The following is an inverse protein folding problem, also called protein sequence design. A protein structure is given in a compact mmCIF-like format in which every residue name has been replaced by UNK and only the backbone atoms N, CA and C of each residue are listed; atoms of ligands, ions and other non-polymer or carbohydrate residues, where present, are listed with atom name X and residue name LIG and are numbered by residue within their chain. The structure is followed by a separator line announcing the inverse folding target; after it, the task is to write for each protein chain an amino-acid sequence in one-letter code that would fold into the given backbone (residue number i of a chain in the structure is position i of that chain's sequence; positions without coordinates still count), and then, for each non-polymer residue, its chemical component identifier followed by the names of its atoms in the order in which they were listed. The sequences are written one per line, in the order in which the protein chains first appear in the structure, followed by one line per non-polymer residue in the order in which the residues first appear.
data_IF_765787495607
#
_entry.id   IF_765787495607
#
_cell.length_a   1.000
_cell.length_b   1.000
_cell.length_c   1.000
_cell.angle_alpha   90.00
_cell.angle_beta   90.00
_cell.angle_gamma   90.00
#
_symmetry.space_group_name_H-M   'P 1'
#
loop_
_entity.id
_entity.type
_entity.pdbx_description
1 polymer ?
#
# COMPACT_ATOMS: atom_id res chain seq x y z
N UNK A 1 -22.95 -1.97 -8.47
CA UNK A 1 -22.96 -3.06 -7.96
C UNK A 1 -23.08 -2.52 -6.15
N UNK A 2 -23.94 -3.71 -5.47
CA UNK A 2 -23.60 -3.51 -3.75
C UNK A 2 -21.99 -3.63 -3.52
N UNK A 3 -21.32 -2.64 -3.11
CA UNK A 3 -20.13 -2.36 -2.40
C UNK A 3 -20.78 -3.54 -0.74
N UNK A 4 -19.84 -4.49 -0.47
CA UNK A 4 -19.80 -5.43 0.35
C UNK A 4 -18.80 -5.06 1.75
N UNK A 5 -18.81 -4.45 2.53
CA UNK A 5 -18.11 -3.23 3.87
C UNK A 5 -16.95 -4.51 4.01
N UNK A 6 -17.50 -5.82 4.51
CA UNK A 6 -16.26 -6.93 5.13
C UNK A 6 -15.65 -7.64 3.75
N UNK A 7 -15.72 -7.87 2.54
CA UNK A 7 -14.95 -8.02 1.47
C UNK A 7 -14.43 -7.14 1.11
N UNK A 8 -14.41 -5.90 1.30
CA UNK A 8 -13.60 -4.20 0.91
C UNK A 8 -12.55 -4.37 1.78
N UNK A 9 -12.62 -4.85 2.84
CA UNK A 9 -11.87 -4.71 4.59
C UNK A 9 -10.92 -5.87 4.13
N UNK A 10 -11.55 -6.94 3.98
CA UNK A 10 -10.84 -8.41 3.81
C UNK A 10 -9.60 -7.48 2.50
N UNK A 11 -9.71 -7.20 1.60
CA UNK A 11 -9.10 -6.93 0.35
C UNK A 11 -8.32 -5.94 0.32
N UNK A 12 -8.51 -4.99 1.13
CA UNK A 12 -7.60 -4.07 1.64
C UNK A 12 -6.68 -4.45 2.33
N UNK A 13 -7.24 -5.20 3.57
CA UNK A 13 -6.28 -5.49 4.67
C UNK A 13 -5.15 -6.43 4.34
N UNK A 14 -5.95 -7.48 3.25
CA UNK A 14 -4.73 -8.31 2.39
C UNK A 14 -3.70 -7.80 1.69
N UNK A 15 -3.93 -6.14 0.75
CA UNK A 15 -3.09 -5.93 -0.05
C UNK A 15 -2.38 -5.33 0.94
N UNK A 16 -2.85 -4.61 1.71
CA UNK A 16 -1.50 -3.75 2.84
C UNK A 16 -0.84 -4.80 3.10
N UNK A 17 -1.33 -6.09 3.97
CA UNK A 17 -0.49 -6.81 4.73
C UNK A 17 0.42 -7.50 3.88
N UNK A 18 0.28 -7.78 2.29
CA UNK A 18 1.41 -8.44 1.42
C UNK A 18 2.29 -7.50 0.99
N UNK A 19 2.09 -5.98 1.17
CA UNK A 19 2.87 -4.80 1.04
C UNK A 19 4.14 -5.03 2.00
N UNK A 20 3.42 -5.27 3.30
CA UNK A 20 4.44 -5.30 4.69
C UNK A 20 5.50 -6.52 4.79
N UNK A 21 4.77 -7.28 4.36
CA UNK A 21 5.46 -9.06 4.27
C UNK A 21 6.90 -8.62 3.04
N UNK A 22 6.22 -8.72 2.20
CA UNK A 22 7.08 -8.03 0.89
C UNK A 22 8.60 -7.12 1.59
N UNK A 23 8.03 -6.34 1.71
CA UNK A 23 8.47 -4.98 2.53
C UNK A 23 9.87 -5.52 3.76
N UNK A 24 8.87 -6.47 4.54
CA UNK A 24 9.73 -6.57 5.40
C UNK A 24 10.43 -8.19 5.61
N UNK A 25 10.17 -9.00 5.00
CA UNK A 25 11.22 -10.37 4.76
C UNK A 25 11.72 -9.91 3.15
N UNK A 26 11.15 -9.75 2.33
CA UNK A 26 11.82 -9.28 0.84
C UNK A 26 12.16 -7.89 0.38
N UNK A 27 13.24 -7.66 1.53
CA UNK A 27 13.25 -5.84 1.07
C UNK A 27 13.87 -5.61 -0.21
N UNK A 28 15.07 -6.33 -0.61
CA UNK A 28 15.83 -6.11 -2.11
C UNK A 28 14.16 -6.48 -3.04
N UNK A 29 13.80 -7.50 -3.11
CA UNK A 29 12.40 -7.89 -3.91
C UNK A 29 11.63 -6.41 -3.86
N UNK A 30 11.19 -5.91 -2.87
CA UNK A 30 10.26 -4.98 -2.32
C UNK A 30 10.81 -3.60 -3.26
N UNK A 31 12.45 -3.42 -2.97
CA UNK A 31 12.81 -2.13 -3.63
C UNK A 31 12.58 -2.21 -5.33
N UNK A 32 13.07 -3.73 -5.83
CA UNK A 32 12.47 -3.55 -7.05
C UNK A 32 11.43 -3.37 -7.69
N UNK A 33 10.58 -3.80 -7.39
CA UNK A 33 9.29 -3.94 -7.09
C UNK A 33 8.18 -1.94 -7.12
N UNK A 34 9.20 -1.41 -6.27
CA UNK A 34 8.36 -0.56 -5.79
C UNK A 34 9.23 1.12 -6.18
N UNK A 35 10.25 0.34 -6.08
CA UNK A 35 11.32 1.74 -6.86
C UNK A 35 11.87 2.01 -8.35
N UNK A 36 11.70 0.33 -9.00
CA UNK A 36 12.60 0.24 -10.23
C UNK A 36 10.93 -0.67 -11.13
N UNK A 37 10.03 -0.78 -10.37
CA UNK A 37 8.71 -0.68 -11.39
C UNK A 37 8.61 -2.43 -11.64
N UNK A 38 9.71 -3.27 -11.15
CA UNK A 38 9.49 -4.48 -10.78
C UNK A 38 9.18 -5.34 -11.88
N UNK A 39 9.21 -6.74 -12.18
CA UNK A 39 9.02 -8.07 -13.18
C UNK A 39 8.29 -7.39 -13.95
N UNK A 40 7.12 -6.72 -13.70
CA UNK A 40 6.23 -6.74 -14.93
C UNK A 40 5.37 -5.38 -15.35
N UNK A 41 6.52 -4.04 -15.48
CA UNK A 41 6.13 -2.62 -16.01
C UNK A 41 7.62 -2.09 -16.32
N UNK A 42 7.74 -1.62 -17.49
CA UNK A 42 9.17 -1.61 -17.94
C UNK A 42 9.24 -0.10 -17.98
N UNK A 43 10.32 0.13 -17.09
CA UNK A 43 10.64 1.49 -16.78
C UNK A 43 11.77 1.86 -15.71
N UNK A 44 12.86 2.29 -16.28
CA UNK A 44 14.19 2.46 -15.51
C UNK A 44 14.19 3.82 -15.17
N UNK A 45 14.32 4.00 -13.52
CA UNK A 45 14.92 5.04 -13.35
C UNK A 45 16.24 5.00 -13.59
N UNK A 46 17.15 5.92 -14.32
CA UNK A 46 18.50 5.94 -14.31
C UNK A 46 19.40 6.19 -13.09
N UNK A 47 18.84 6.66 -12.24
CA UNK A 47 19.80 7.52 -11.19
C UNK A 47 19.57 6.90 -9.97
N UNK A 48 18.56 5.47 -9.93
CA UNK A 48 18.45 4.89 -8.72
C UNK A 48 18.97 3.59 -8.87
N UNK A 49 19.96 3.15 -8.12
CA UNK A 49 20.64 2.04 -7.32
C UNK A 49 19.98 0.74 -8.00
N UNK A 50 20.52 -0.15 -8.95
CA UNK A 50 19.58 -1.45 -9.13
C UNK A 50 19.37 -2.39 -8.03
N UNK A 51 20.29 -2.06 -7.06
CA UNK A 51 19.97 -2.67 -5.50
C UNK A 51 19.96 -1.87 -4.58
N UNK A 52 18.99 -2.46 -3.56
CA UNK A 52 18.94 -1.59 -1.94
C UNK A 52 19.93 -1.44 -1.46
N UNK A 53 20.38 -0.56 -1.36
CA UNK A 53 21.91 -0.74 -0.22
C UNK A 53 21.19 -1.57 1.30
N UNK A 54 22.67 -1.12 2.46
CA UNK A 54 21.88 -1.01 3.54
C UNK A 54 20.50 -0.49 4.65
N UNK A 55 21.13 0.60 4.02
CA UNK A 55 19.71 1.61 4.45
C UNK A 55 19.10 1.57 4.18
N UNK A 56 18.28 1.37 2.23
CA UNK A 56 17.32 1.34 1.79
C UNK A 56 16.49 0.19 2.15
N UNK A 57 17.48 -1.16 2.23
CA UNK A 57 16.99 -2.46 3.03
C UNK A 57 16.44 -2.31 4.41
N UNK A 58 16.72 -1.60 5.32
CA UNK A 58 16.76 -1.16 6.83
C UNK A 58 15.38 -0.60 7.04
N UNK A 59 15.32 0.84 5.98
CA UNK A 59 13.88 1.49 5.78
C UNK A 59 12.60 0.91 5.49
N UNK A 60 13.05 -0.15 4.45
CA UNK A 60 11.83 -1.10 3.89
C UNK A 60 11.24 -2.02 4.93
N UNK A 61 12.16 -2.19 5.36
CA UNK A 61 11.70 -2.89 6.94
C UNK A 61 11.02 -2.68 7.96
N UNK A 62 11.50 -1.28 8.48
CA UNK A 62 10.82 -0.86 9.27
C UNK A 62 9.48 0.06 8.67
N UNK A 63 9.64 0.04 7.61
CA UNK A 63 8.55 0.19 6.97
C UNK A 63 7.37 -0.82 7.12
N UNK A 64 7.88 -1.94 6.40
CA UNK A 64 6.87 -3.35 6.50
C UNK A 64 6.69 -3.30 8.15
N UNK A 65 7.26 -3.58 8.94
CA UNK A 65 7.09 -3.60 10.34
C UNK A 65 5.99 -2.72 10.57
N UNK A 66 6.00 -1.31 10.93
CA UNK A 66 4.67 -0.52 10.95
C UNK A 66 3.35 -0.77 10.12
N UNK A 67 3.60 -1.26 8.50
CA UNK A 67 2.40 -1.68 8.52
C UNK A 67 2.01 -2.78 8.83
N UNK A 68 2.91 -3.94 8.59
CA UNK A 68 2.47 -5.23 9.32
C UNK A 68 1.84 -5.10 11.24
N UNK A 69 2.52 -4.22 11.63
CA UNK A 69 1.63 -3.92 13.00
C UNK A 69 0.77 -2.82 13.14
N UNK A 70 0.34 -2.44 12.44
CA UNK A 70 -1.33 -1.37 12.35
C UNK A 70 -1.78 -2.71 11.48
N UNK A 71 -1.81 -3.52 10.46
CA UNK A 71 -2.90 -4.09 10.01
C UNK A 71 -3.16 -5.44 11.16
N UNK A 72 -2.09 -5.93 11.89
CA UNK A 72 -2.18 -6.72 12.98
C UNK A 72 -3.07 -6.34 14.61
N UNK A 73 -2.77 -5.02 14.70
CA UNK A 73 -4.00 -4.20 15.67
C UNK A 73 -5.70 -4.24 14.93
N UNK A 74 -5.24 -3.91 13.73
CA UNK A 74 -6.94 -3.57 12.92
C UNK A 74 -7.57 -4.68 13.32
N UNK A 75 -6.69 -5.96 12.91
CA UNK A 75 -7.39 -7.50 12.87
C UNK A 75 -7.54 -7.32 14.33
N UNK A 76 -7.40 -7.29 15.15
CA UNK A 76 -7.89 -7.39 16.83
C UNK A 76 -8.83 -6.47 17.40
N UNK A 77 -9.00 -5.55 16.42
CA UNK A 77 -10.05 -4.46 16.59
C UNK A 77 -11.33 -4.48 15.95
N UNK A 78 -11.11 -5.76 14.58
CA UNK A 78 -12.18 -5.73 14.23
C UNK A 78 -13.02 -7.23 14.42
N UNK A 79 -12.36 -7.57 15.06
CA UNK A 79 -12.86 -9.07 15.40
C UNK A 79 -13.59 -10.04 14.55
N UNK A 80 -12.48 -10.34 13.48
CA UNK A 80 -13.11 -11.21 12.15
C UNK A 80 -14.06 -9.71 11.64
N UNK A 81 -14.35 -9.20 11.36
CA UNK A 81 -14.99 -7.89 10.88
C UNK A 81 -16.51 -7.56 11.44
N UNK A 82 -16.68 -8.28 12.67
CA UNK A 82 -17.99 -7.93 13.81
C UNK A 82 -17.92 -6.73 14.08
N UNK A 83 -16.93 -6.08 14.42
CA UNK A 83 -16.82 -5.02 15.20
C UNK A 83 -16.34 -4.14 14.50
N UNK A 84 -15.88 -2.83 14.83
CA UNK A 84 -14.83 -1.38 14.47
C UNK A 84 -14.74 -1.45 13.20
N UNK A 85 -15.58 -2.49 12.08
CA UNK A 85 -15.37 -2.50 10.71
C UNK A 85 -15.52 -0.78 9.99
N UNK A 86 -16.48 -0.05 10.29
CA UNK A 86 -17.00 1.12 10.05
C UNK A 86 -15.40 1.88 9.56
N UNK A 87 -14.46 1.89 11.02
CA UNK A 87 -13.31 3.01 11.92
C UNK A 87 -12.38 2.10 11.06
N UNK A 88 -12.21 0.88 11.04
CA UNK A 88 -11.17 0.02 9.76
C UNK A 88 -10.98 0.82 8.68
N UNK A 89 -12.61 0.42 7.71
CA UNK A 89 -12.54 1.16 6.30
C UNK A 89 -12.48 2.50 6.32
N UNK A 90 -12.66 3.34 7.26
CA UNK A 90 -12.16 4.74 7.28
C UNK A 90 -10.04 4.94 7.32
N UNK A 91 -9.80 4.56 8.37
CA UNK A 91 -8.49 4.56 8.62
C UNK A 91 -7.85 3.70 7.31
N UNK A 92 -7.98 2.53 6.42
CA UNK A 92 -7.87 2.09 5.04
C UNK A 92 -8.24 3.04 4.48
N UNK A 93 -9.42 3.89 4.01
CA UNK A 93 -9.36 4.91 2.70
C UNK A 93 -8.35 6.05 3.13
N UNK A 94 -8.34 6.78 4.19
CA UNK A 94 -7.00 7.59 4.46
C UNK A 94 -5.32 6.98 4.37
N UNK A 95 -5.28 5.53 4.30
CA UNK A 95 -3.71 5.23 4.04
C UNK A 95 -3.78 5.14 2.76
N UNK A 96 -4.93 4.78 1.52
CA UNK A 96 -5.12 4.44 -0.19
C UNK A 96 -4.50 5.62 -0.52
N UNK A 97 -5.75 6.79 0.21
CA UNK A 97 -5.57 8.33 -0.35
C UNK A 97 -4.37 8.75 -0.46
N UNK A 98 -3.91 8.79 0.95
CA UNK A 98 -2.31 9.49 1.20
C UNK A 98 -1.50 8.63 0.36
N UNK A 99 -1.17 6.83 0.40
CA UNK A 99 -0.36 6.38 -0.42
C UNK A 99 -0.10 6.93 -1.81
N UNK A 100 -1.51 7.00 -2.62
CA UNK A 100 -1.61 7.90 -4.24
C UNK A 100 -1.19 9.37 -4.29
N UNK A 101 -1.80 9.64 -3.34
CA UNK A 101 -0.52 11.41 -3.26
C UNK A 101 1.05 11.39 -3.22
N UNK A 102 1.27 10.81 -2.23
CA UNK A 102 2.66 10.64 -2.56
C UNK A 102 3.38 10.13 -3.63
N UNK A 103 2.98 9.04 -4.37
CA UNK A 103 3.42 8.99 -5.97
C UNK A 103 3.32 10.13 -6.48
N UNK A 104 2.72 11.28 -6.42
CA UNK A 104 2.67 12.42 -7.17
C UNK A 104 3.95 13.05 -6.32
N UNK A 105 4.48 13.29 -5.41
CA UNK A 105 6.17 13.79 -4.92
C UNK A 105 6.80 12.44 -5.84
N UNK A 106 6.53 11.08 -6.00
CA UNK A 106 7.74 10.52 -5.94
C UNK A 106 7.55 10.79 -7.56
N UNK A 107 6.56 10.93 -9.05
CA UNK A 107 6.55 11.36 -10.22
C UNK A 107 7.23 12.52 -10.22
N UNK A 108 7.24 13.56 -9.58
CA UNK A 108 7.95 14.68 -9.81
C UNK A 108 9.01 14.55 -9.82
N UNK A 109 9.83 14.24 -8.44
CA UNK A 109 11.01 13.88 -8.23
C UNK A 109 11.66 13.30 -9.17
N UNK A 110 10.78 12.40 -9.96
CA UNK A 110 11.89 10.97 -10.67
C UNK A 110 12.32 10.07 -9.83
N UNK A 111 11.45 10.02 -8.58
CA UNK A 111 12.29 8.98 -7.95
C UNK A 111 11.63 7.67 -7.58
N UNK A 112 10.46 6.92 -9.18
CA UNK A 112 10.47 5.90 -9.69
C UNK A 112 9.42 5.77 -10.79
N UNK A 113 9.59 4.86 -11.47
CA UNK A 113 9.28 4.79 -12.71
C UNK A 113 7.81 5.30 -13.02
N UNK A 114 7.59 6.33 -14.25
CA UNK A 114 6.56 7.08 -15.02
C UNK A 114 5.51 6.08 -14.47
N UNK A 115 5.58 5.19 -15.25
CA UNK A 115 4.35 4.22 -15.20
C UNK A 115 4.00 3.74 -13.99
N UNK A 116 4.39 3.12 -12.94
CA UNK A 116 4.43 2.67 -11.70
C UNK A 116 3.55 4.01 -10.55
N UNK A 117 4.09 5.32 -10.77
CA UNK A 117 3.71 6.01 -10.21
C UNK A 117 2.07 6.60 -10.80
N UNK A 118 1.99 6.44 -11.94
CA UNK A 118 0.57 6.93 -12.58
C UNK A 118 -0.40 5.92 -12.04
N UNK A 119 -0.18 4.46 -12.45
CA UNK A 119 -0.82 3.55 -11.89
C UNK A 119 -1.65 3.38 -10.51
N UNK A 120 -0.12 3.73 -9.77
CA UNK A 120 -0.74 3.87 -7.90
C UNK A 120 -1.38 5.00 -8.00
N UNK A 121 -0.90 6.31 -8.44
CA UNK A 121 -1.88 7.20 -8.35
C UNK A 121 -3.57 7.23 -8.58
N UNK A 122 -3.53 6.87 -9.20
CA UNK A 122 -5.21 5.78 -10.00
C UNK A 122 -5.68 4.90 -9.07
N UNK A 123 -4.95 3.70 -8.83
CA UNK A 123 -5.02 2.84 -8.34
C UNK A 123 -5.41 2.86 -6.66
N UNK A 124 -5.05 3.81 -6.38
CA UNK A 124 -4.97 3.73 -4.70
C UNK A 124 -5.75 4.36 -4.56
N UNK A 125 -6.11 5.86 -4.90
CA UNK A 125 -7.49 6.90 -4.44
C UNK A 125 -8.59 6.20 -5.01
N UNK A 126 -8.87 5.29 -5.96
CA UNK A 126 -9.90 4.12 -6.47
C UNK A 126 -10.19 3.36 -4.90
N UNK A 127 -9.42 2.88 -4.66
CA UNK A 127 -9.25 1.74 -3.30
C UNK A 127 -9.57 2.61 -2.07
N UNK A 128 -9.18 3.73 -1.85
CA UNK A 128 -9.48 4.36 -1.02
C UNK A 128 -10.89 5.17 -1.05
N UNK A 129 -11.59 5.16 -1.98
CA UNK A 129 -12.85 5.58 -2.45
C UNK A 129 -13.72 4.61 -1.91
N UNK A 130 -13.25 3.25 -2.66
CA UNK A 130 -13.71 1.93 -1.82
C UNK A 130 -14.24 1.88 -1.00
N UNK A 131 -13.02 1.75 -0.31
CA UNK A 131 -13.07 1.54 1.73
C UNK A 131 -13.57 2.87 2.05
N UNK A 132 -13.89 4.07 1.87
CA UNK A 132 -14.93 5.09 2.38
C UNK A 132 -16.48 4.50 1.79
N UNK A 133 -16.52 4.49 0.42
CA UNK A 133 -18.05 3.81 0.06
C UNK A 133 -18.40 2.93 1.39
N UNK A 134 -17.62 1.99 1.49
CA UNK A 134 -18.19 0.84 1.84
C UNK A 134 -18.12 1.18 3.51
N UNK A 135 -17.71 2.18 4.12
CA UNK A 135 -17.78 2.64 5.53
C UNK A 135 -19.04 2.92 6.38
N UNK A 136 -19.78 3.74 4.58
CA UNK A 136 -20.61 4.59 5.06
C UNK A 136 -21.87 3.55 4.69
N UNK A 137 -21.52 1.88 4.62
CA UNK A 137 -22.57 0.93 4.63
C UNK A 137 -22.25 -0.53 5.90
N UNK A 138 -21.19 -0.20 6.37
CA UNK A 138 -20.89 -0.65 7.73
C UNK A 138 -21.64 -0.42 9.15
#
# INVERSE_FOLDING_TARGET
MPINPVAVLKVSTGMASGYALAMFFAPGLAYKLFFKGGLAMPGKVEDIPDEADKVHKQMLRWFGFAIAFTQAHKAKLTNGCTENTKGALEVDALLWATAGVLHGDALSNKSQPKDLCLMQMATMPVLGLACFLASRKA
#
